data_IF_497040650769
#
_entry.id   IF_497040650769
#
_cell.length_a   1.000
_cell.length_b   1.000
_cell.length_c   1.000
_cell.angle_alpha   90.00
_cell.angle_beta   90.00
_cell.angle_gamma   90.00
#
_symmetry.space_group_name_H-M   'P 1'
#
loop_
_entity.id
_entity.type
_entity.pdbx_description
1 polymer ?
#
# COMPACT_ATOMS: atom_id res chain seq x y z
N UNK A 1 -15.34 -5.46 20.79
CA UNK A 1 -14.35 -6.02 19.91
C UNK A 1 -13.11 -6.30 20.36
N UNK A 2 -12.65 -7.58 20.64
CA UNK A 2 -11.97 -8.71 21.32
C UNK A 2 -10.73 -8.63 20.76
N UNK A 3 -10.69 -8.82 19.59
CA UNK A 3 -9.17 -9.00 18.45
C UNK A 3 -7.85 -7.96 18.04
N UNK A 4 -7.01 -7.81 18.04
CA UNK A 4 -6.22 -6.48 17.11
C UNK A 4 -5.68 -7.73 15.90
N UNK A 5 -6.74 -7.31 14.61
CA UNK A 5 -5.73 -7.89 13.45
C UNK A 5 -5.00 -7.38 12.23
N UNK A 6 -3.79 -7.85 12.38
CA UNK A 6 -3.00 -7.62 11.30
C UNK A 6 -2.40 -8.12 9.88
N UNK A 7 -2.55 -7.46 9.07
CA UNK A 7 -2.43 -7.74 7.93
C UNK A 7 -0.79 -7.33 7.61
N UNK A 8 0.26 -7.81 7.21
CA UNK A 8 1.47 -7.65 7.17
C UNK A 8 1.85 -7.03 5.57
N UNK A 9 0.72 -7.38 4.89
CA UNK A 9 1.10 -6.93 3.64
C UNK A 9 -0.23 -6.73 2.54
N UNK A 10 -0.38 -5.52 2.11
CA UNK A 10 -1.19 -4.85 1.50
C UNK A 10 -1.09 -4.25 0.25
N UNK A 11 -1.52 -4.10 -1.23
CA UNK A 11 -0.69 -3.11 -1.94
C UNK A 11 -1.91 -2.17 -2.60
N UNK A 12 -2.42 -1.77 -1.51
CA UNK A 12 -3.65 -0.35 -2.84
C UNK A 12 -2.43 0.90 -2.88
N UNK A 13 -1.26 0.97 -2.97
CA UNK A 13 -0.15 1.77 -2.88
C UNK A 13 0.32 1.90 -4.65
N UNK A 14 0.54 0.66 -4.65
CA UNK A 14 0.74 0.48 -6.13
C UNK A 14 -0.37 0.54 -7.26
N UNK A 15 -1.49 0.21 -7.00
CA UNK A 15 -3.13 0.33 -7.15
C UNK A 15 -3.02 2.47 -7.51
N UNK A 16 -2.92 2.85 -6.77
CA UNK A 16 -2.69 4.50 -6.81
C UNK A 16 -1.51 4.90 -7.75
N UNK A 17 -0.69 4.68 -7.87
CA UNK A 17 0.56 4.97 -8.75
C UNK A 17 0.46 4.12 -10.45
N UNK A 18 -0.12 3.27 -10.37
CA UNK A 18 -0.64 2.48 -11.85
C UNK A 18 -1.63 3.14 -12.59
N UNK A 19 -2.76 3.31 -11.40
CA UNK A 19 -3.81 3.15 -12.37
C UNK A 19 -4.93 4.60 -11.37
N UNK A 20 -3.94 5.38 -10.36
CA UNK A 20 -4.97 6.66 -9.95
C UNK A 20 -5.86 5.96 -8.97
N UNK A 21 -5.96 4.89 -8.39
CA UNK A 21 -6.86 4.03 -7.24
C UNK A 21 -6.50 5.33 -5.84
N UNK A 22 -7.74 6.16 -5.41
CA UNK A 22 -7.44 6.48 -4.29
C UNK A 22 -8.00 5.73 -2.62
N UNK A 23 -7.02 5.36 -1.95
CA UNK A 23 -7.12 4.88 -0.69
C UNK A 23 -8.24 5.14 0.50
N UNK A 24 -8.46 6.31 0.61
CA UNK A 24 -9.37 7.40 1.14
C UNK A 24 -10.99 7.10 0.95
N UNK A 25 -11.28 6.53 -0.74
CA UNK A 25 -12.56 6.60 -1.13
C UNK A 25 -12.94 4.89 -0.90
N UNK A 26 -14.04 4.71 -1.51
CA UNK A 26 -14.54 3.61 -1.58
C UNK A 26 -14.71 3.47 -3.11
N UNK A 27 -14.27 1.96 -3.78
CA UNK A 27 -14.24 2.02 -5.15
C UNK A 27 -15.30 0.60 -5.98
N UNK A 28 -16.80 1.36 -6.19
CA UNK A 28 -17.44 0.59 -6.36
C UNK A 28 -17.00 -1.13 -7.97
N UNK A 29 -17.87 -1.40 -7.87
CA UNK A 29 -17.38 -3.03 -8.23
C UNK A 29 -17.37 -2.43 -10.06
N UNK A 30 -17.78 -1.63 -10.14
CA UNK A 30 -17.94 -0.89 -12.07
C UNK A 30 -16.88 0.04 -11.61
N UNK A 31 -15.74 0.63 -10.63
CA UNK A 31 -14.90 1.66 -11.28
C UNK A 31 -13.82 0.73 -11.87
N UNK A 32 -13.62 2.63 -12.68
CA UNK A 32 -12.83 2.32 -13.91
C UNK A 32 -11.36 3.16 -13.48
N UNK A 33 -9.80 2.89 -13.61
CA UNK A 33 -9.07 4.01 -13.46
C UNK A 33 -8.95 4.89 -14.32
N UNK A 34 -8.36 5.87 -13.53
CA UNK A 34 -7.90 7.35 -14.58
C UNK A 34 -6.72 7.42 -15.26
N UNK A 35 -6.30 6.13 -14.89
CA UNK A 35 -4.70 5.96 -15.63
C UNK A 35 -4.46 4.42 -16.40
N UNK A 36 -3.75 4.67 -17.24
CA UNK A 36 -3.65 3.04 -18.10
C UNK A 36 -5.01 2.50 -18.19
N UNK A 37 -5.55 2.80 -18.80
CA UNK A 37 -7.23 1.76 -18.90
C UNK A 37 -6.85 1.00 -19.87
N UNK A 38 -6.14 0.83 -21.03
CA UNK A 38 -5.77 -0.28 -21.98
C UNK A 38 -5.18 -1.16 -21.03
N UNK A 39 -4.13 -0.44 -19.97
CA UNK A 39 -3.22 -2.06 -19.10
C UNK A 39 -4.08 -2.66 -18.43
N UNK A 40 -5.06 -2.16 -17.59
CA UNK A 40 -6.24 -2.37 -16.87
C UNK A 40 -6.98 -3.27 -17.96
N UNK A 41 -7.69 -2.78 -18.76
CA UNK A 41 -8.69 -3.71 -19.91
C UNK A 41 -7.80 -4.97 -19.97
N UNK A 42 -6.59 -4.90 -20.28
CA UNK A 42 -5.98 -6.54 -20.71
C UNK A 42 -5.65 -7.28 -19.35
N UNK A 43 -4.97 -6.61 -18.36
CA UNK A 43 -5.08 -7.36 -16.67
C UNK A 43 -6.41 -8.26 -16.58
N UNK A 44 -7.96 -7.32 -16.80
CA UNK A 44 -8.79 -7.62 -15.97
C UNK A 44 -9.02 -8.64 -17.51
N UNK A 45 -8.83 -8.81 -18.95
CA UNK A 45 -9.07 -9.91 -19.54
C UNK A 45 -8.33 -10.68 -19.40
N UNK A 46 -7.37 -10.73 -19.10
CA UNK A 46 -6.22 -11.69 -19.15
C UNK A 46 -6.91 -12.61 -17.31
N UNK A 47 -7.19 -12.22 -16.25
CA UNK A 47 -7.86 -12.84 -15.05
C UNK A 47 -9.18 -13.64 -15.20
N UNK A 48 -9.76 -13.22 -16.49
CA UNK A 48 -11.46 -13.46 -16.46
C UNK A 48 -10.62 -14.83 -17.08
N UNK A 49 -9.76 -15.05 -18.48
CA UNK A 49 -9.55 -15.92 -19.10
C UNK A 49 -8.65 -17.20 -18.15
N UNK A 50 -8.09 -16.71 -17.19
CA UNK A 50 -7.79 -17.64 -16.31
C UNK A 50 -8.61 -18.16 -15.00
N UNK A 51 -9.94 -17.35 -14.86
CA UNK A 51 -10.96 -17.81 -13.81
C UNK A 51 -10.49 -17.15 -12.10
N UNK A 52 -9.92 -15.91 -12.54
CA UNK A 52 -9.31 -15.48 -10.84
C UNK A 52 -10.66 -14.08 -11.05
N UNK A 53 -10.83 -14.65 -9.58
CA UNK A 53 -12.06 -13.55 -8.67
C UNK A 53 -11.16 -12.58 -8.60
N UNK A 54 -11.90 -11.50 -9.09
CA UNK A 54 -11.41 -10.09 -9.09
C UNK A 54 -9.95 -10.03 -8.86
N UNK A 55 -8.91 -10.10 -9.43
CA UNK A 55 -7.53 -10.39 -9.02
C UNK A 55 -6.70 -8.85 -9.39
N UNK A 56 -6.05 -8.01 -8.29
CA UNK A 56 -5.19 -6.88 -8.48
C UNK A 56 -5.93 -5.88 -8.36
N UNK A 57 -7.42 -5.60 -8.01
CA UNK A 57 -7.98 -4.30 -8.49
C UNK A 57 -9.51 -4.37 -6.84
N UNK A 58 -9.32 -3.70 -6.49
CA UNK A 58 -10.49 -2.84 -5.69
C UNK A 58 -10.46 -4.12 -4.15
N UNK A 59 -9.38 -4.27 -3.80
CA UNK A 59 -9.40 -5.34 -3.04
C UNK A 59 -9.80 -4.44 -1.58
N UNK A 60 -8.63 -3.22 -1.10
CA UNK A 60 -9.05 -2.72 0.36
C UNK A 60 -8.91 -0.96 -0.25
N UNK A 61 -9.97 -0.80 0.60
CA UNK A 61 -9.60 0.96 0.65
C UNK A 61 -10.28 1.13 2.51
N UNK A 62 -9.83 2.55 2.89
CA UNK A 62 -10.11 2.83 4.32
C UNK A 62 -11.45 2.69 4.58
N UNK A 63 -12.41 3.02 3.93
CA UNK A 63 -13.73 2.60 4.35
C UNK A 63 -14.42 1.28 4.85
N UNK A 64 -13.47 0.52 3.74
CA UNK A 64 -13.84 -1.34 3.49
C UNK A 64 -13.37 -1.54 4.64
N UNK A 65 -11.71 -1.19 4.85
CA UNK A 65 -11.26 -1.45 6.05
C UNK A 65 -11.59 -1.19 7.65
N UNK A 66 -12.35 -0.01 7.55
CA UNK A 66 -13.13 0.16 8.50
C UNK A 66 -14.47 -0.65 8.72
N UNK A 67 -15.12 -0.99 7.67
CA UNK A 67 -16.34 -1.75 7.49
C UNK A 67 -16.06 -3.09 7.91
N UNK A 68 -14.76 -3.65 7.69
CA UNK A 68 -14.48 -5.20 7.98
C UNK A 68 -13.43 -5.27 9.04
N UNK A 69 -13.65 -4.37 9.75
CA UNK A 69 -12.82 -3.93 11.42
C UNK A 69 -11.74 -4.13 11.20
N UNK A 70 -10.90 -4.12 10.42
CA UNK A 70 -9.26 -4.17 10.15
C UNK A 70 -8.45 -3.58 11.04
N UNK A 71 -7.82 -3.81 11.79
CA UNK A 71 -7.28 -3.39 13.22
C UNK A 71 -5.56 -2.72 12.34
N UNK A 72 -5.04 -3.15 11.79
CA UNK A 72 -3.54 -3.02 11.41
C UNK A 72 -3.56 -3.38 10.00
N UNK A 73 -2.62 -2.76 9.29
CA UNK A 73 -2.05 -2.98 7.68
C UNK A 73 -0.65 -2.68 7.54
N UNK A 74 0.34 -3.37 6.78
CA UNK A 74 1.67 -3.34 6.16
C UNK A 74 1.13 -2.73 4.60
N UNK A 75 1.31 -1.63 4.38
CA UNK A 75 1.01 -0.96 3.33
C UNK A 75 2.47 -1.40 2.23
N UNK A 76 2.44 -2.06 1.48
CA UNK A 76 3.54 -2.54 0.15
C UNK A 76 3.81 -1.31 -0.37
N UNK A 77 5.53 -0.68 -0.26
CA UNK A 77 5.83 -0.12 -0.95
C UNK A 77 6.88 -0.81 -1.77
N UNK A 78 6.86 -0.56 -2.96
CA UNK A 78 7.21 -1.38 -4.74
C UNK A 78 8.45 -0.37 -5.49
N UNK A 79 9.31 -1.37 -6.26
CA UNK A 79 9.83 -0.80 -7.42
C UNK A 79 9.97 -2.03 -8.27
N UNK A 80 9.84 -1.41 -8.97
CA UNK A 80 10.26 -2.42 -10.49
C UNK A 80 11.43 -3.22 -10.49
N UNK A 81 11.67 -4.36 -10.65
CA UNK A 81 12.29 -6.12 -9.67
C UNK A 81 14.06 -5.59 -10.16
N UNK A 82 14.16 -4.19 -10.66
CA UNK A 82 16.14 -4.23 -11.19
C UNK A 82 15.84 -2.68 -10.65
N UNK A 83 17.05 -2.98 -9.84
CA UNK A 83 17.61 -2.61 -8.41
C UNK A 83 18.46 -0.96 -9.31
N UNK A 84 18.31 0.04 -9.07
CA UNK A 84 18.13 1.24 -9.55
C UNK A 84 18.18 2.74 -8.44
N UNK A 85 18.88 3.63 -8.98
CA UNK A 85 18.23 4.59 -7.83
C UNK A 85 16.84 5.37 -8.24
N UNK A 86 16.70 4.97 -9.65
CA UNK A 86 15.15 4.84 -9.97
C UNK A 86 14.22 4.38 -9.27
N UNK A 87 14.34 3.32 -9.07
CA UNK A 87 13.58 2.19 -7.88
C UNK A 87 13.30 3.18 -6.43
N UNK A 88 14.63 4.11 -5.78
CA UNK A 88 14.36 4.81 -4.59
C UNK A 88 13.57 5.53 -4.92
N UNK A 89 13.58 6.55 -5.84
CA UNK A 89 12.83 7.70 -6.21
C UNK A 89 11.84 7.37 -6.40
N UNK A 90 11.13 6.01 -6.64
CA UNK A 90 9.71 5.53 -6.45
C UNK A 90 9.14 5.47 -5.06
N UNK A 91 10.36 4.65 -4.42
CA UNK A 91 9.85 4.51 -3.41
C UNK A 91 9.27 5.55 -2.17
N UNK A 92 10.29 6.33 -2.34
CA UNK A 92 10.31 7.99 -1.98
C UNK A 92 9.14 8.41 -2.46
N UNK A 93 8.50 8.45 -3.49
CA UNK A 93 7.21 8.77 -3.73
C UNK A 93 6.20 8.06 -3.32
N UNK A 94 6.05 6.97 -3.20
CA UNK A 94 4.62 5.88 -2.76
C UNK A 94 4.82 6.64 -1.18
N UNK A 95 5.94 6.59 -0.61
CA UNK A 95 5.87 7.00 0.91
C UNK A 95 5.08 7.95 1.56
N UNK A 96 5.50 9.46 0.24
CA UNK A 96 4.89 10.56 0.52
C UNK A 96 3.85 10.49 0.32
N UNK A 97 3.08 9.41 -0.49
CA UNK A 97 1.62 9.32 -0.39
C UNK A 97 1.24 8.83 0.57
N UNK A 98 1.84 7.42 0.95
CA UNK A 98 1.13 6.88 2.66
C UNK A 98 0.95 7.99 3.56
N UNK A 99 2.12 8.71 3.68
CA UNK A 99 2.36 10.04 4.90
C UNK A 99 1.05 11.04 4.14
N UNK A 100 0.79 11.31 3.49
CA UNK A 100 -0.61 12.50 3.10
C UNK A 100 -1.82 12.03 3.10
N UNK A 101 -2.16 10.61 2.77
CA UNK A 101 -3.03 9.90 3.28
C UNK A 101 -3.12 9.64 4.94
N UNK A 102 -1.85 9.11 5.84
CA UNK A 102 -2.04 9.59 7.03
C UNK A 102 -2.10 10.86 7.80
N UNK A 103 -1.66 11.60 7.28
CA UNK A 103 -1.84 12.85 7.32
C UNK A 103 -3.26 13.94 7.26
N UNK A 104 -3.61 13.59 6.21
CA UNK A 104 -5.27 13.90 5.60
C UNK A 104 -6.67 13.00 6.05
N UNK A 105 -6.69 11.90 7.08
CA UNK A 105 -7.61 10.78 6.59
C UNK A 105 -7.53 10.45 8.12
N UNK A 106 -8.26 11.21 8.58
CA UNK A 106 -8.74 10.66 10.19
C UNK A 106 -8.81 9.18 10.59
N UNK A 107 -8.75 8.45 9.45
CA UNK A 107 -9.46 6.77 10.04
C UNK A 107 -7.77 6.18 10.05
N UNK A 108 -7.01 6.26 10.05
CA UNK A 108 -5.67 6.05 9.73
C UNK A 108 -4.96 6.70 11.16
N UNK A 109 -3.69 6.22 11.38
CA UNK A 109 -2.53 5.99 12.44
C UNK A 109 -1.60 5.62 11.80
N UNK A 110 -0.29 6.16 11.54
CA UNK A 110 1.23 5.77 11.12
C UNK A 110 1.20 5.07 12.60
N UNK A 111 1.89 3.71 12.28
CA UNK A 111 2.34 2.86 13.41
C UNK A 111 4.05 2.63 13.01
N UNK A 112 4.50 2.86 13.91
CA UNK A 112 6.48 2.89 14.01
C UNK A 112 6.67 1.03 14.88
N UNK A 113 5.68 0.75 15.93
CA UNK A 113 6.06 0.25 17.04
C UNK A 113 4.49 -0.50 17.29
N UNK A 114 4.83 -1.64 18.00
CA UNK A 114 3.29 -2.35 18.24
C UNK A 114 2.87 -1.09 18.97
N UNK A 115 2.99 -0.95 20.19
CA UNK A 115 2.55 0.37 20.67
C UNK A 115 1.60 1.47 20.44
N UNK A 116 2.31 1.77 19.07
CA UNK A 116 1.35 2.46 18.22
C UNK A 116 -0.24 1.72 17.66
N UNK A 117 0.12 0.55 17.04
CA UNK A 117 -0.67 -0.37 16.34
C UNK A 117 -2.05 -0.55 17.78
N UNK A 118 -1.08 -0.61 19.18
CA UNK A 118 -2.51 -0.85 20.17
C UNK A 118 -2.89 0.66 20.66
N UNK A 119 -2.34 1.79 20.34
CA UNK A 119 -3.30 3.37 20.57
C UNK A 119 -3.74 3.36 19.49
N UNK A 120 -3.88 3.18 18.24
CA UNK A 120 -4.37 3.32 17.17
C UNK A 120 -5.47 2.62 17.30
N UNK A 121 -5.43 1.32 17.63
CA UNK A 121 -6.75 0.79 18.20
C UNK A 121 -7.85 0.93 18.79
N UNK A 122 -7.13 1.46 20.00
CA UNK A 122 -7.74 2.21 21.53
C UNK A 122 -8.65 3.10 21.04
N UNK A 123 -7.76 4.09 19.75
CA UNK A 123 -8.57 4.98 19.33
C UNK A 123 -9.69 4.78 18.17
N UNK A 124 -9.87 3.71 17.81
CA UNK A 124 -11.00 3.04 17.06
C UNK A 124 -9.97 3.61 15.31
N UNK A 125 -9.02 3.82 15.61
CA UNK A 125 -8.39 4.13 13.76
C UNK A 125 -7.72 2.62 13.17
N UNK A 126 -7.20 2.98 11.86
CA UNK A 126 -6.63 1.61 11.45
C UNK A 126 -5.43 2.12 12.13
N UNK A 127 -4.43 1.22 12.14
CA UNK A 127 -2.76 1.12 12.39
C UNK A 127 -2.58 1.09 11.03
N UNK A 128 -1.44 1.95 10.06
CA UNK A 128 -0.51 1.52 8.88
C UNK A 128 1.04 1.86 9.07
N UNK A 129 1.59 1.06 8.84
CA UNK A 129 2.48 0.91 8.50
C UNK A 129 3.42 0.48 7.50
N UNK A 130 4.15 1.06 6.52
CA UNK A 130 4.80 1.11 5.10
C UNK A 130 5.49 -0.02 5.07
N UNK A 131 5.57 -0.84 4.16
CA UNK A 131 6.44 -2.43 4.23
C UNK A 131 7.29 -2.15 3.06
N UNK A 132 8.62 -2.26 3.01
CA UNK A 132 9.25 -2.05 1.44
C UNK A 132 9.47 -3.64 1.15
N UNK A 133 8.30 -3.96 -0.24
CA UNK A 133 8.81 -4.88 -0.60
C UNK A 133 10.18 -5.25 -1.68
N UNK A 134 10.85 -6.12 -1.54
CA UNK A 134 12.27 -5.98 -2.14
C UNK A 134 13.46 -5.04 -2.10
N UNK A 135 14.22 -5.66 -1.55
CA UNK A 135 15.64 -4.89 -1.33
C UNK A 135 16.43 -3.80 -2.66
N UNK A 136 15.94 -4.56 -3.74
CA UNK A 136 16.22 -4.31 -4.49
C UNK A 136 15.75 -2.85 -4.97
N UNK A 137 14.69 -2.18 -4.26
CA UNK A 137 14.40 -0.92 -4.41
C UNK A 137 15.08 0.27 -3.52
N UNK A 138 16.14 -0.35 -2.78
CA UNK A 138 17.15 0.72 -1.60
C UNK A 138 17.77 1.00 -2.61
N UNK A 139 18.39 0.71 -3.98
CA UNK A 139 19.10 1.34 -4.73
C UNK A 139 20.45 0.76 -4.94
N UNK A 140 21.96 1.34 -4.87
CA UNK A 140 22.61 0.81 -4.52
C UNK A 140 23.50 0.11 -6.57
N UNK A 141 24.24 -0.51 -5.87
CA UNK A 141 25.17 -1.08 -6.78
C UNK A 141 24.27 -2.76 -6.81
N UNK A 142 24.99 -3.38 -8.29
CA UNK A 142 24.55 -4.78 -8.15
C UNK A 142 24.70 -5.79 -7.12
N UNK A 143 25.97 -5.19 -6.38
CA UNK A 143 26.50 -6.16 -5.24
C UNK A 143 25.86 -5.49 -4.00
N UNK A 144 25.84 -4.22 -3.84
CA UNK A 144 25.72 -3.48 -2.63
C UNK A 144 24.36 -2.27 -2.48
N UNK A 145 23.60 -3.12 -1.54
CA UNK A 145 21.96 -1.81 -1.29
C UNK A 145 22.50 -1.10 0.12
N UNK A 146 21.70 -0.31 -0.23
CA UNK A 146 21.33 0.85 0.69
C UNK A 146 20.81 0.56 1.78
N UNK A 147 21.18 -0.10 2.33
CA UNK A 147 20.71 -0.70 3.59
C UNK A 147 20.13 0.44 5.06
N UNK A 148 21.21 1.45 4.48
CA UNK A 148 20.68 2.72 5.37
C UNK A 148 19.50 3.80 5.19
N UNK A 149 19.02 3.42 3.88
CA UNK A 149 17.71 4.01 3.94
C UNK A 149 16.90 3.11 4.45
N UNK A 150 16.74 2.37 5.10
CA UNK A 150 15.67 1.76 5.88
C UNK A 150 15.32 2.51 7.22
N UNK A 151 16.32 3.58 7.37
CA UNK A 151 15.39 4.95 8.54
C UNK A 151 14.56 5.63 7.96
N UNK A 152 15.01 5.87 7.22
CA UNK A 152 14.13 6.87 6.19
C UNK A 152 12.05 6.63 5.82
N UNK A 153 12.14 4.96 6.04
CA UNK A 153 10.59 4.21 6.17
C UNK A 153 10.14 4.53 7.23
N UNK A 154 10.45 5.07 8.67
CA UNK A 154 9.74 5.24 9.62
C UNK A 154 10.16 6.55 10.37
N UNK A 155 11.04 7.56 9.59
CA UNK A 155 10.59 8.67 9.54
C UNK A 155 9.47 9.82 9.60
#
# INVERSE_FOLDING_TARGET
>A
MESIVVDLHIDPIIQHFLFGYDLRREHGPDWRPRRRRGVFRLLKLYARLRGLHRPFFNHIDLPRMGKGHYTAGGFGIHAWPVQSERGWRLVRKQLHYFRSVVHEDDRIMQARTPRDIRTAFRSRKLAGFPGVEGAHCLGGTRITKRIDRLADLFE
#
